data_IF_390733895743
#
_entry.id   IF_390733895743
#
_cell.length_a   1.000
_cell.length_b   1.000
_cell.length_c   1.000
_cell.angle_alpha   90.00
_cell.angle_beta   90.00
_cell.angle_gamma   90.00
#
_symmetry.space_group_name_H-M   'P 1'
#
loop_
_entity.id
_entity.type
_entity.pdbx_description
1 polymer ?
#
# COMPACT_ATOMS: atom_id res chain seq x y z
N UNK A 1 21.00 27.36 65.91
CA UNK A 1 21.50 27.02 64.43
C UNK A 1 20.39 25.84 63.80
N UNK A 2 19.49 25.49 64.97
CA UNK A 2 18.88 24.33 64.74
C UNK A 2 17.94 24.42 64.03
N UNK A 3 17.44 25.60 63.49
CA UNK A 3 16.11 25.78 63.37
C UNK A 3 16.09 26.40 61.99
N UNK A 4 17.12 26.57 60.78
CA UNK A 4 17.23 27.27 59.57
C UNK A 4 17.32 25.91 58.26
N UNK A 5 16.64 24.52 59.01
CA UNK A 5 16.69 23.65 58.03
C UNK A 5 14.56 23.17 57.69
N UNK A 6 14.21 23.51 56.88
CA UNK A 6 12.94 22.91 56.99
C UNK A 6 12.44 21.32 57.31
N UNK A 7 13.28 20.31 57.11
CA UNK A 7 13.18 19.17 57.33
C UNK A 7 13.23 19.00 59.47
N UNK A 8 14.31 20.16 60.08
CA UNK A 8 14.46 19.66 61.14
C UNK A 8 12.98 20.84 61.75
N UNK A 9 12.65 22.06 61.22
CA UNK A 9 11.40 22.19 61.84
C UNK A 9 10.11 20.77 61.40
N UNK A 10 10.00 20.35 61.02
CA UNK A 10 8.94 19.35 60.34
C UNK A 10 9.26 17.77 61.73
N UNK A 11 10.02 17.63 61.68
CA UNK A 11 10.62 16.85 63.04
C UNK A 11 10.21 17.18 63.92
N UNK A 12 10.46 18.48 64.34
CA UNK A 12 10.05 19.40 65.77
C UNK A 12 8.76 18.91 66.00
N UNK A 13 7.99 19.94 64.90
CA UNK A 13 6.71 20.20 64.67
C UNK A 13 6.05 18.53 64.94
N UNK A 14 6.68 17.69 64.71
CA UNK A 14 5.83 16.22 64.43
C UNK A 14 6.32 15.89 65.97
N UNK A 15 7.50 15.97 66.44
CA UNK A 15 7.85 15.74 68.22
C UNK A 15 6.41 16.72 68.91
N UNK A 16 6.54 17.93 68.93
CA UNK A 16 5.56 18.29 69.91
C UNK A 16 4.21 17.64 69.73
N UNK A 17 3.80 17.54 68.36
CA UNK A 17 2.69 16.54 68.08
C UNK A 17 2.31 15.43 68.42
N UNK A 18 3.24 14.74 68.72
CA UNK A 18 3.40 13.13 69.51
C UNK A 18 2.80 13.64 70.98
N UNK A 19 4.24 14.97 71.60
CA UNK A 19 4.02 14.62 72.88
C UNK A 19 2.61 15.72 73.67
N UNK A 20 2.02 16.25 72.48
CA UNK A 20 0.50 16.58 72.97
C UNK A 20 -0.14 15.62 72.65
N UNK A 21 -0.59 14.63 71.66
CA UNK A 21 -1.30 13.69 71.10
C UNK A 21 -0.58 12.62 72.63
N UNK A 22 0.42 12.52 73.34
CA UNK A 22 1.03 11.25 74.53
C UNK A 22 0.31 11.90 75.36
N UNK A 23 0.16 13.04 76.17
CA UNK A 23 -0.92 13.75 76.91
C UNK A 23 -1.92 14.08 77.27
N UNK A 24 -2.64 13.51 75.82
CA UNK A 24 -4.74 13.43 75.79
C UNK A 24 -4.43 12.24 76.00
N UNK A 25 -4.13 10.90 75.49
CA UNK A 25 -4.26 9.65 75.59
C UNK A 25 -3.97 8.77 77.55
N UNK A 26 -3.43 10.20 78.38
CA UNK A 26 -3.37 9.58 79.53
C UNK A 26 -4.76 10.18 80.02
N UNK A 27 -5.52 11.26 79.44
CA UNK A 27 -6.69 11.52 79.55
C UNK A 27 -7.69 10.81 78.96
N UNK A 28 -8.07 10.19 77.83
CA UNK A 28 -8.81 9.86 77.09
C UNK A 28 -8.72 8.99 76.21
N UNK A 29 -8.65 7.83 75.69
CA UNK A 29 -8.39 6.57 74.86
C UNK A 29 -8.66 7.10 73.52
N UNK A 30 -7.78 7.04 73.02
CA UNK A 30 -7.77 7.26 71.17
C UNK A 30 -9.13 6.87 70.60
N UNK A 31 -10.03 7.42 69.67
CA UNK A 31 -11.65 7.30 69.16
C UNK A 31 -10.92 6.82 67.82
N UNK A 32 -10.17 5.43 67.86
CA UNK A 32 -10.24 4.69 66.66
C UNK A 32 -11.23 5.01 64.95
N UNK A 33 -12.58 4.80 65.93
CA UNK A 33 -13.75 4.37 65.24
C UNK A 33 -13.47 6.62 64.60
N UNK A 34 -13.67 7.48 65.26
CA UNK A 34 -13.83 8.54 64.52
C UNK A 34 -12.80 9.26 63.58
N UNK A 35 -11.36 8.58 63.59
CA UNK A 35 -10.41 8.58 62.62
C UNK A 35 -10.77 7.35 61.25
N UNK A 36 -11.25 6.68 61.18
CA UNK A 36 -11.46 5.88 60.53
C UNK A 36 -12.89 6.51 59.68
N UNK A 37 -13.66 7.06 60.51
CA UNK A 37 -14.88 7.94 59.57
C UNK A 37 -14.39 8.92 58.83
N UNK A 38 -13.10 10.00 59.74
CA UNK A 38 -12.60 11.38 59.07
C UNK A 38 -11.57 10.67 57.65
N UNK A 39 -11.04 9.70 57.89
CA UNK A 39 -10.50 9.04 57.11
C UNK A 39 -11.24 9.14 55.48
N UNK A 40 -12.40 8.22 56.28
CA UNK A 40 -12.93 7.76 54.85
C UNK A 40 -13.95 9.11 54.08
N UNK A 41 -14.43 9.77 55.07
CA UNK A 41 -14.88 11.10 54.66
C UNK A 41 -13.44 11.74 53.71
N UNK A 42 -12.56 12.44 54.12
CA UNK A 42 -11.49 13.05 53.38
C UNK A 42 -11.22 12.18 51.99
N UNK A 43 -11.12 10.92 51.78
CA UNK A 43 -10.68 9.85 50.63
C UNK A 43 -12.17 10.18 50.19
N UNK A 44 -13.51 10.23 49.97
CA UNK A 44 -14.41 10.24 49.52
C UNK A 44 -14.60 11.28 49.12
N UNK A 45 -14.20 12.76 49.47
CA UNK A 45 -14.24 14.35 49.03
C UNK A 45 -13.70 14.26 47.76
N UNK A 46 -12.40 13.70 47.86
CA UNK A 46 -11.71 13.47 46.95
C UNK A 46 -11.66 12.30 45.67
N UNK A 47 -12.67 12.00 45.86
CA UNK A 47 -12.80 10.71 44.56
C UNK A 47 -11.70 9.87 44.38
N UNK A 48 -11.10 9.46 46.12
CA UNK A 48 -10.07 8.44 45.87
C UNK A 48 -11.25 7.00 46.51
N UNK A 49 -12.16 6.42 46.10
CA UNK A 49 -12.64 5.15 46.66
C UNK A 49 -11.55 3.95 46.57
N UNK A 50 -10.37 4.36 47.41
CA UNK A 50 -9.79 2.97 48.26
C UNK A 50 -9.86 2.01 49.18
N UNK A 51 -10.03 1.29 49.29
CA UNK A 51 -10.66 0.28 50.46
C UNK A 51 -8.87 -0.10 51.45
N UNK A 52 -9.25 0.65 52.50
CA UNK A 52 -7.98 0.61 53.71
C UNK A 52 -8.36 -0.07 54.46
N UNK A 53 -7.55 -0.47 55.69
CA UNK A 53 -7.28 -0.91 56.99
C UNK A 53 -6.69 0.04 58.31
N UNK A 54 -7.19 -0.07 59.02
CA UNK A 54 -6.44 0.91 59.99
C UNK A 54 -6.31 0.05 61.64
N UNK A 55 -5.23 -0.06 61.58
CA UNK A 55 -4.57 -0.84 63.38
C UNK A 55 -4.23 -0.04 63.94
N UNK A 56 -5.34 -0.20 65.20
CA UNK A 56 -4.57 0.20 66.30
C UNK A 56 -3.60 -0.75 67.27
N UNK A 57 -2.23 -0.27 67.33
CA UNK A 57 -0.97 -1.12 67.76
C UNK A 57 -0.80 -0.72 68.96
N UNK A 58 -0.26 -1.24 69.48
CA UNK A 58 0.67 -1.10 70.99
C UNK A 58 1.81 -2.01 71.36
N UNK A 59 2.91 -1.88 71.06
CA UNK A 59 4.46 -2.37 71.59
C UNK A 59 4.80 -2.17 72.80
N UNK A 60 4.21 -3.78 73.56
CA UNK A 60 5.04 -4.13 75.18
C UNK A 60 6.03 -5.05 75.11
N UNK A 61 7.10 -4.79 75.99
CA UNK A 61 8.42 -5.48 76.22
C UNK A 61 7.47 -6.33 77.12
N UNK A 62 7.89 -7.75 77.40
CA UNK A 62 7.48 -8.59 78.13
C UNK A 62 8.89 -8.68 79.84
N UNK A 63 8.97 -8.40 80.61
CA UNK A 63 9.95 -8.20 81.83
C UNK A 63 11.00 -8.83 82.16
N UNK A 64 11.02 -10.33 81.09
CA UNK A 64 11.80 -11.53 81.63
C UNK A 64 12.28 -11.99 79.95
N UNK A 65 11.87 -11.39 79.19
CA UNK A 65 12.89 -11.83 77.82
C UNK A 65 12.50 -9.60 76.81
N UNK A 66 13.55 -10.14 76.32
CA UNK A 66 13.90 -9.57 74.80
C UNK A 66 12.89 -9.67 73.38
N UNK A 67 11.66 -10.18 74.28
CA UNK A 67 10.89 -10.20 72.97
C UNK A 67 9.53 -9.26 72.74
N UNK A 68 10.03 -8.41 71.90
CA UNK A 68 8.86 -7.44 71.40
C UNK A 68 7.66 -7.91 70.92
N UNK A 69 6.79 -7.71 71.44
CA UNK A 69 5.03 -7.86 71.31
C UNK A 69 4.32 -6.87 70.63
N UNK A 70 3.87 -6.75 69.57
CA UNK A 70 3.19 -6.06 69.09
C UNK A 70 1.40 -7.03 69.12
N UNK A 71 0.96 -6.18 69.81
CA UNK A 71 -0.75 -6.13 70.10
C UNK A 71 -1.67 -5.15 69.11
N UNK A 72 -2.58 -5.94 68.41
CA UNK A 72 -3.38 -5.14 67.71
C UNK A 72 -4.79 -4.89 68.42
N UNK A 73 -5.13 -3.59 69.18
CA UNK A 73 -5.65 -3.49 69.82
C UNK A 73 -7.54 -3.05 69.54
N UNK A 74 -7.32 -2.56 67.92
CA UNK A 74 -8.41 -2.06 67.26
C UNK A 74 -7.96 -2.51 66.03
N UNK A 75 -8.94 -2.92 64.99
CA UNK A 75 -8.97 -3.33 63.58
C UNK A 75 -10.03 -2.87 62.84
N UNK A 76 -10.07 -1.86 62.54
CA UNK A 76 -11.19 -1.17 61.83
C UNK A 76 -10.85 -1.00 59.99
N UNK A 77 -11.84 -1.09 58.69
CA UNK A 77 -11.79 -0.29 58.06
C UNK A 77 -12.78 -0.88 56.81
N UNK A 78 -12.66 -0.43 55.66
CA UNK A 78 -13.50 -0.95 54.47
C UNK A 78 -14.10 -2.36 54.97
N UNK A 79 -15.19 -2.64 55.34
CA UNK A 79 -15.98 -3.93 55.68
C UNK A 79 -15.68 -4.86 54.21
N UNK A 80 -14.85 -6.52 54.76
CA UNK A 80 -14.64 -7.36 53.69
C UNK A 80 -13.08 -7.05 52.93
N UNK A 81 -12.47 -6.31 53.29
CA UNK A 81 -11.25 -5.73 52.87
C UNK A 81 -10.00 -6.65 53.42
N UNK A 82 -9.57 -7.45 52.37
CA UNK A 82 -7.94 -7.79 52.71
C UNK A 82 -7.35 -7.59 52.44
N UNK A 83 -6.13 -6.97 53.02
CA UNK A 83 -4.88 -6.71 52.07
C UNK A 83 -3.83 -7.04 51.34
N UNK A 84 -3.99 -7.20 49.89
CA UNK A 84 -3.23 -7.74 48.90
C UNK A 84 -1.68 -7.87 49.38
N UNK A 85 -0.64 -8.44 49.02
CA UNK A 85 0.69 -8.66 49.24
C UNK A 85 1.41 -7.25 48.29
N UNK A 86 0.77 -6.35 47.86
CA UNK A 86 1.11 -5.02 47.71
C UNK A 86 0.57 -3.69 48.01
N UNK A 87 -0.20 -4.18 48.92
CA UNK A 87 -0.71 -2.93 49.89
C UNK A 87 0.34 -2.61 50.42
N UNK A 88 -0.04 -1.00 50.58
CA UNK A 88 1.56 -0.25 51.50
C UNK A 88 1.02 0.09 53.02
N UNK A 89 1.74 -0.02 53.13
CA UNK A 89 1.79 -0.01 54.91
C UNK A 89 2.64 1.85 55.20
N UNK A 90 1.27 2.37 56.07
CA UNK A 90 1.55 3.49 56.51
C UNK A 90 1.49 3.76 58.13
N UNK A 91 2.99 3.49 58.95
CA UNK A 91 2.96 3.63 60.28
C UNK A 91 3.14 5.34 60.65
N UNK A 92 2.12 5.46 61.67
CA UNK A 92 2.11 6.54 62.70
C UNK A 92 2.69 6.37 63.96
N UNK A 93 3.29 7.11 64.94
CA UNK A 93 3.27 6.72 66.01
C UNK A 93 3.32 7.88 67.08
N UNK A 94 2.37 7.68 67.36
CA UNK A 94 2.01 9.17 68.26
C UNK A 94 2.25 9.15 69.64
N UNK A 95 2.64 8.01 70.43
CA UNK A 95 3.32 8.50 71.44
C UNK A 95 4.79 8.37 71.52
N UNK A 96 4.98 9.18 72.39
CA UNK A 96 6.24 9.70 72.68
C UNK A 96 7.25 8.39 73.07
N UNK A 97 6.75 7.62 73.77
CA UNK A 97 7.78 6.37 74.06
C UNK A 97 7.77 5.35 72.91
N UNK A 98 6.52 5.72 71.62
CA UNK A 98 6.57 4.65 70.33
C UNK A 98 5.92 3.48 70.88
N UNK A 99 4.87 3.43 72.26
CA UNK A 99 4.56 2.06 72.44
C UNK A 99 3.29 2.14 71.61
N UNK A 100 2.35 3.11 71.42
CA UNK A 100 1.45 3.53 70.59
C UNK A 100 1.43 3.74 69.05
N UNK A 101 0.88 3.04 68.10
CA UNK A 101 1.09 3.67 66.99
C UNK A 101 -0.11 3.05 66.12
N UNK A 102 -0.41 4.07 65.14
CA UNK A 102 -1.71 3.67 64.17
C UNK A 102 -0.63 3.03 62.70
N UNK A 103 -1.41 1.86 62.13
CA UNK A 103 -0.74 1.17 61.00
C UNK A 103 -1.74 1.39 59.71
N UNK A 104 -2.17 2.19 58.43
CA UNK A 104 -2.73 2.54 57.59
C UNK A 104 -2.28 1.43 56.46
N UNK A 105 -3.25 0.80 56.16
CA UNK A 105 -2.86 -0.66 54.99
C UNK A 105 -3.82 0.14 54.05
N UNK A 106 -3.44 0.25 53.19
CA UNK A 106 -4.43 0.46 51.66
C UNK A 106 -3.58 -0.14 50.15
N UNK A 107 -4.56 -0.37 49.69
CA UNK A 107 -4.36 -0.57 48.19
C UNK A 107 -3.20 0.46 47.27
N UNK A 108 -2.26 0.16 46.52
CA UNK A 108 -1.05 1.18 45.79
C UNK A 108 -2.40 2.01 44.90
N UNK A 109 -2.53 3.41 45.26
CA UNK A 109 -2.97 4.40 44.23
C UNK A 109 -2.76 4.17 43.18
N UNK A 110 -1.94 4.05 42.29
CA UNK A 110 -1.75 3.54 40.81
C UNK A 110 -2.51 2.59 39.89
N UNK A 111 -3.10 1.45 41.22
CA UNK A 111 -4.01 0.66 39.76
C UNK A 111 -5.49 1.44 39.50
N UNK A 112 -5.92 2.56 40.57
CA UNK A 112 -7.12 3.57 40.64
C UNK A 112 -6.97 4.65 39.65
N UNK A 113 -5.54 5.27 39.54
CA UNK A 113 -5.47 6.02 38.44
C UNK A 113 -5.26 5.51 36.94
N UNK A 114 -4.81 4.15 37.31
CA UNK A 114 -4.62 3.47 35.76
C UNK A 114 -6.11 3.22 35.36
N UNK A 115 -7.10 2.97 36.30
CA UNK A 115 -8.52 2.14 35.70
C UNK A 115 -9.28 4.25 35.64
N UNK A 116 -9.35 5.05 36.13
CA UNK A 116 -9.80 6.35 35.98
C UNK A 116 -9.42 6.23 34.70
N UNK A 117 -7.70 6.73 33.97
CA UNK A 117 -7.46 7.06 32.90
C UNK A 117 -7.29 5.81 31.97
N UNK A 118 -8.02 4.95 31.92
CA UNK A 118 -8.20 4.04 30.91
C UNK A 118 -9.17 4.40 29.78
N UNK A 119 -10.51 5.21 30.22
CA UNK A 119 -10.94 5.56 28.70
C UNK A 119 -9.99 6.32 27.82
N UNK A 120 -9.64 7.24 28.62
CA UNK A 120 -8.31 8.85 28.27
C UNK A 120 -7.99 7.83 26.88
N UNK A 121 -6.60 6.92 27.81
CA UNK A 121 -6.01 6.28 27.43
C UNK A 121 -6.13 5.23 25.90
N UNK A 122 -7.32 4.84 25.92
CA UNK A 122 -7.90 3.80 25.09
C UNK A 122 -8.55 4.41 23.55
N UNK A 123 -8.94 5.59 23.88
CA UNK A 123 -9.71 6.75 23.27
C UNK A 123 -8.13 7.47 22.31
N UNK A 124 -7.30 7.82 23.11
CA UNK A 124 -6.06 8.49 22.74
C UNK A 124 -5.33 7.65 21.38
N UNK A 125 -5.35 5.89 21.88
CA UNK A 125 -4.91 5.20 20.94
C UNK A 125 -5.21 4.98 19.86
N UNK A 126 -6.66 4.78 19.50
CA UNK A 126 -7.77 5.02 18.68
C UNK A 126 -7.28 5.82 17.75
N UNK A 127 -7.38 7.01 18.68
CA UNK A 127 -7.25 8.25 17.38
C UNK A 127 -5.46 8.07 16.65
N UNK A 128 -4.87 7.48 17.25
CA UNK A 128 -3.22 7.05 16.95
C UNK A 128 -3.23 6.35 15.50
N UNK A 129 -4.09 5.63 16.21
CA UNK A 129 -4.00 4.16 14.72
C UNK A 129 -4.71 4.77 13.64
N UNK A 130 -6.21 5.35 13.81
CA UNK A 130 -6.37 6.40 12.29
C UNK A 130 -5.85 7.07 11.92
N UNK A 131 -5.09 8.17 12.79
CA UNK A 131 -4.14 9.12 12.07
C UNK A 131 -3.03 8.18 11.43
N UNK A 132 -1.93 7.16 12.53
CA UNK A 132 -1.08 6.53 11.66
C UNK A 132 -1.93 6.09 10.19
N UNK A 133 -2.69 5.40 10.20
CA UNK A 133 -3.41 4.34 8.75
C UNK A 133 -3.90 5.82 8.03
N UNK A 134 -4.52 6.73 8.13
CA UNK A 134 -4.70 8.45 7.29
C UNK A 134 -2.87 8.09 6.50
N UNK A 135 -2.76 8.67 7.38
CA UNK A 135 -1.11 9.00 6.63
C UNK A 135 -0.35 8.41 5.98
N UNK A 136 -0.12 6.55 6.03
CA UNK A 136 0.06 6.08 5.10
C UNK A 136 -0.85 5.69 3.88
N UNK A 137 -2.14 6.09 3.95
CA UNK A 137 -2.96 6.42 2.70
C UNK A 137 -2.33 6.55 1.94
N UNK A 138 -2.30 8.26 2.40
CA UNK A 138 -2.18 9.52 2.14
C UNK A 138 -0.50 9.27 1.43
N UNK A 139 0.96 8.73 2.17
CA UNK A 139 1.43 8.78 1.29
C UNK A 139 1.69 7.47 0.35
N UNK A 140 1.03 6.59 0.29
CA UNK A 140 0.61 5.61 -0.45
C UNK A 140 -0.06 6.64 -2.06
N UNK A 141 -0.88 6.81 -1.99
CA UNK A 141 -1.72 7.68 -2.44
C UNK A 141 -0.59 8.37 -3.66
N UNK A 142 -0.12 9.36 -2.91
CA UNK A 142 1.12 10.37 -3.43
C UNK A 142 2.14 9.65 -3.89
N UNK A 143 2.36 8.31 -3.58
CA UNK A 143 4.36 8.02 -4.44
C UNK A 143 3.00 7.50 -5.76
N UNK A 144 2.24 6.71 -5.69
CA UNK A 144 1.11 6.31 -7.29
C UNK A 144 0.88 7.19 -7.54
N UNK A 145 0.43 8.79 -7.75
CA UNK A 145 0.14 9.52 -8.20
C UNK A 145 1.74 10.54 -8.86
N UNK A 146 2.48 10.47 -8.31
CA UNK A 146 3.61 11.17 -8.70
C UNK A 146 4.56 9.73 -9.76
N UNK A 147 4.35 8.68 -9.63
CA UNK A 147 4.89 7.55 -10.68
C UNK A 147 3.79 7.65 -12.20
N UNK A 148 2.97 7.76 -11.72
CA UNK A 148 1.85 8.28 -12.69
C UNK A 148 2.00 9.64 -13.92
N UNK A 149 2.65 10.56 -13.11
CA UNK A 149 2.67 11.98 -13.70
C UNK A 149 3.71 11.65 -14.13
N UNK A 150 5.18 11.11 -13.76
CA UNK A 150 6.75 10.88 -14.15
C UNK A 150 5.94 9.92 -16.09
N UNK A 151 5.01 9.12 -15.82
CA UNK A 151 4.92 7.65 -16.82
C UNK A 151 4.43 8.81 -17.86
N UNK A 152 3.26 10.38 -17.40
CA UNK A 152 2.61 10.39 -18.59
C UNK A 152 3.18 12.00 -18.80
N UNK A 153 4.44 12.14 -17.87
CA UNK A 153 5.82 13.02 -18.70
C UNK A 153 6.45 11.96 -19.87
N UNK A 154 7.19 10.90 -19.38
CA UNK A 154 7.58 10.62 -20.13
C UNK A 154 6.88 10.06 -21.80
N UNK A 155 5.80 9.53 -21.57
CA UNK A 155 5.09 9.40 -23.10
C UNK A 155 4.67 11.00 -23.52
N UNK A 156 4.50 11.82 -22.88
CA UNK A 156 4.28 13.23 -23.99
C UNK A 156 5.75 13.27 -24.82
N UNK A 157 6.64 13.56 -24.14
CA UNK A 157 7.62 13.65 -24.79
C UNK A 157 8.62 12.70 -25.23
N UNK A 158 8.14 11.28 -25.39
CA UNK A 158 8.29 10.29 -26.08
C UNK A 158 7.45 10.41 -27.73
N UNK A 159 5.94 10.85 -27.57
CA UNK A 159 5.51 10.86 -28.65
C UNK A 159 5.79 12.01 -29.45
N UNK A 160 5.73 13.33 -28.53
CA UNK A 160 6.27 14.71 -29.60
C UNK A 160 7.55 14.27 -30.10
N UNK A 161 8.54 13.65 -29.74
CA UNK A 161 9.84 12.67 -30.33
C UNK A 161 9.43 12.20 -31.47
N UNK A 162 9.11 11.09 -31.67
CA UNK A 162 8.46 10.52 -32.46
C UNK A 162 7.22 10.57 -33.72
N UNK A 163 6.04 12.41 -33.74
CA UNK A 163 5.76 12.72 -34.42
C UNK A 163 6.76 13.43 -35.13
N UNK A 164 8.12 14.17 -34.53
CA UNK A 164 9.10 15.11 -35.44
C UNK A 164 9.36 14.53 -36.13
N UNK A 165 9.99 13.30 -36.32
CA UNK A 165 10.55 12.93 -37.12
C UNK A 165 10.01 12.31 -38.47
N UNK A 166 8.95 11.50 -38.10
CA UNK A 166 8.56 11.26 -39.51
C UNK A 166 7.93 12.80 -40.52
N UNK A 167 7.34 13.82 -40.05
CA UNK A 167 7.46 15.06 -40.25
C UNK A 167 8.16 15.60 -40.88
N UNK A 168 9.59 15.36 -40.05
CA UNK A 168 10.78 16.05 -40.62
C UNK A 168 10.97 15.09 -42.21
N UNK A 169 11.07 14.39 -42.01
CA UNK A 169 11.35 13.14 -43.12
C UNK A 169 10.36 13.60 -44.11
N UNK A 170 9.26 13.58 -44.33
CA UNK A 170 8.07 13.65 -45.16
C UNK A 170 8.20 15.45 -45.30
N UNK A 171 8.71 16.04 -44.81
CA UNK A 171 9.06 17.87 -45.21
C UNK A 171 10.88 17.71 -46.33
N UNK A 172 11.01 17.11 -45.78
CA UNK A 172 12.79 17.03 -46.49
C UNK A 172 12.25 16.54 -48.15
N UNK A 173 11.60 15.26 -47.63
CA UNK A 173 11.12 14.32 -48.69
C UNK A 173 10.56 15.50 -50.19
N UNK A 174 9.59 16.47 -49.64
CA UNK A 174 8.70 17.06 -49.65
C UNK A 174 9.44 18.54 -50.64
N UNK A 175 10.09 18.80 -49.63
CA UNK A 175 11.48 19.79 -50.33
C UNK A 175 12.13 19.57 -51.39
N UNK A 176 12.76 17.97 -51.28
CA UNK A 176 13.65 17.90 -52.50
C UNK A 176 12.90 17.87 -54.17
N UNK A 177 11.80 17.88 -53.77
CA UNK A 177 11.13 17.40 -54.94
C UNK A 177 10.42 19.12 -55.40
N UNK A 178 10.29 19.71 -54.61
CA UNK A 178 9.86 21.20 -54.83
C UNK A 178 11.17 22.43 -54.70
N UNK A 179 12.11 22.12 -54.16
CA UNK A 179 13.57 23.06 -54.74
C UNK A 179 14.54 22.69 -54.90
N UNK A 180 14.58 21.04 -55.63
CA UNK A 180 16.08 20.49 -55.86
C UNK A 180 16.04 19.39 -56.98
N UNK A 181 15.06 20.21 -57.60
CA UNK A 181 14.58 19.62 -58.99
C UNK A 181 14.39 18.05 -59.09
N UNK A 182 14.27 17.33 -58.13
CA UNK A 182 14.21 16.10 -57.80
C UNK A 182 12.51 14.89 -58.51
N UNK A 183 11.70 16.34 -59.44
CA UNK A 183 10.74 16.08 -59.41
C UNK A 183 10.59 15.35 -60.90
N UNK A 184 12.15 16.11 -62.11
CA UNK A 184 11.74 15.99 -63.26
C UNK A 184 11.98 14.69 -63.44
N UNK A 185 12.86 13.92 -62.55
CA UNK A 185 13.37 12.66 -63.32
C UNK A 185 12.33 11.89 -62.46
N UNK A 186 11.26 10.66 -63.42
CA UNK A 186 10.44 10.32 -62.63
C UNK A 186 10.50 9.04 -61.57
N UNK A 187 11.79 8.27 -61.91
CA UNK A 187 12.00 7.23 -60.66
C UNK A 187 12.72 8.36 -59.25
N UNK A 188 13.37 9.05 -59.30
CA UNK A 188 13.49 9.93 -58.24
C UNK A 188 12.07 10.37 -57.33
N UNK A 189 11.76 11.10 -58.19
CA UNK A 189 10.23 11.59 -57.97
C UNK A 189 8.67 10.70 -57.40
N UNK A 190 8.66 9.11 -58.07
CA UNK A 190 8.36 8.16 -57.43
C UNK A 190 8.90 7.89 -55.74
N UNK A 191 10.22 7.62 -55.48
CA UNK A 191 10.73 7.34 -54.40
C UNK A 191 10.73 8.39 -53.25
N UNK A 192 10.61 9.98 -53.58
CA UNK A 192 10.01 10.90 -52.45
C UNK A 192 8.46 10.88 -52.38
N UNK A 193 7.92 10.31 -53.33
CA UNK A 193 6.40 10.75 -53.06
C UNK A 193 5.95 9.18 -52.29
N UNK A 194 6.62 8.13 -52.65
CA UNK A 194 6.43 6.78 -51.42
C UNK A 194 7.09 6.94 -50.57
N UNK A 195 8.08 7.61 -50.07
CA UNK A 195 9.15 8.24 -48.78
C UNK A 195 7.69 9.16 -48.05
N UNK A 196 7.45 10.05 -48.70
CA UNK A 196 6.13 10.78 -47.99
C UNK A 196 4.72 10.37 -47.60
N UNK A 197 4.60 9.05 -48.37
CA UNK A 197 2.96 8.50 -48.21
C UNK A 197 3.47 7.64 -47.50
N UNK A 198 4.77 6.88 -46.94
CA UNK A 198 5.14 5.67 -45.67
C UNK A 198 4.94 6.47 -44.51
N UNK A 199 5.54 7.82 -44.78
CA UNK A 199 5.31 9.08 -43.48
C UNK A 199 4.32 9.12 -42.73
N UNK A 200 3.56 9.66 -43.83
CA UNK A 200 1.85 9.83 -43.51
C UNK A 200 1.13 8.52 -43.26
N UNK A 201 1.19 7.40 -43.36
CA UNK A 201 0.64 6.24 -43.14
C UNK A 201 0.90 6.20 -41.31
N UNK A 202 2.51 6.21 -41.48
CA UNK A 202 2.99 5.63 -39.89
C UNK A 202 2.23 7.00 -38.81
N UNK A 203 2.41 8.46 -39.49
CA UNK A 203 2.23 9.16 -38.88
C UNK A 203 0.14 8.78 -37.80
N UNK A 204 -0.90 8.39 -39.32
CA UNK A 204 -2.21 7.75 -39.21
C UNK A 204 -2.00 7.01 -38.23
N UNK A 205 -1.46 5.91 -37.82
CA UNK A 205 -0.72 5.39 -37.14
C UNK A 205 -1.30 5.46 -35.53
N UNK A 206 -0.07 6.05 -35.39
CA UNK A 206 0.36 7.12 -34.30
C UNK A 206 -0.61 7.94 -33.76
N UNK A 207 -1.58 8.64 -34.45
CA UNK A 207 -2.32 8.94 -34.35
C UNK A 207 -3.59 8.30 -33.86
N UNK A 208 -4.10 7.27 -35.01
CA UNK A 208 -4.68 6.27 -34.06
C UNK A 208 -4.84 5.54 -32.77
N UNK A 209 -3.26 5.62 -32.70
CA UNK A 209 -3.11 4.69 -30.95
C UNK A 209 -3.41 6.11 -30.17
N UNK A 210 -3.26 6.99 -30.49
CA UNK A 210 -2.88 8.12 -29.09
C UNK A 210 -5.01 8.40 -28.93
N UNK A 211 -5.55 8.16 -30.17
CA UNK A 211 -6.86 8.73 -30.39
C UNK A 211 -7.47 7.41 -29.35
N UNK A 212 -7.44 6.57 -29.61
CA UNK A 212 -7.71 4.84 -29.33
C UNK A 212 -7.48 5.16 -27.54
N UNK A 213 -6.59 5.55 -26.82
CA UNK A 213 -6.53 6.31 -25.51
C UNK A 213 -7.41 6.96 -24.85
N UNK A 214 -8.09 7.87 -26.04
CA UNK A 214 -8.74 8.97 -25.36
C UNK A 214 -10.42 8.35 -25.61
N UNK A 215 -10.90 7.03 -26.20
CA UNK A 215 -11.71 6.28 -26.28
C UNK A 215 -12.38 5.60 -24.95
N UNK A 216 -11.11 5.13 -24.12
CA UNK A 216 -11.71 4.63 -22.94
C UNK A 216 -12.41 5.24 -21.92
N UNK A 217 -12.48 6.39 -22.12
CA UNK A 217 -13.60 7.40 -21.40
C UNK A 217 -14.67 7.84 -22.28
N UNK A 218 -15.06 7.21 -23.66
CA UNK A 218 -16.26 8.00 -24.07
C UNK A 218 -17.28 6.82 -23.93
N UNK A 219 -18.31 7.06 -23.39
CA UNK A 219 -19.36 5.92 -23.43
C UNK A 219 -19.98 5.96 -25.14
N UNK A 220 -19.59 6.67 -26.29
CA UNK A 220 -19.88 6.40 -27.26
C UNK A 220 -19.22 5.39 -28.22
N UNK A 221 -18.17 4.75 -27.74
CA UNK A 221 -17.74 3.97 -28.61
C UNK A 221 -18.01 2.31 -28.85
N UNK A 222 -18.16 2.35 -29.88
CA UNK A 222 -19.00 0.98 -30.52
C UNK A 222 -18.54 0.56 -31.19
N UNK A 223 -18.15 -0.92 -31.18
CA UNK A 223 -17.80 -2.24 -32.04
C UNK A 223 -18.55 -2.19 -33.04
N UNK A 224 -17.85 -3.01 -34.05
CA UNK A 224 -18.61 -3.91 -34.90
C UNK A 224 -18.30 -4.69 -35.45
N UNK A 225 -18.78 -5.35 -34.92
CA UNK A 225 -17.95 -7.24 -34.55
C UNK A 225 -18.42 -7.71 -36.19
N UNK A 226 -17.86 -8.07 -36.78
CA UNK A 226 -18.23 -8.63 -37.74
C UNK A 226 -17.39 -10.33 -37.88
N UNK A 227 -18.18 -11.48 -38.73
CA UNK A 227 -17.60 -12.75 -38.45
C UNK A 227 -16.23 -13.04 -39.53
N UNK A 228 -15.08 -13.50 -39.32
CA UNK A 228 -14.19 -13.23 -40.78
C UNK A 228 -13.21 -14.19 -40.25
N UNK A 229 -12.58 -15.34 -41.53
CA UNK A 229 -11.62 -16.03 -41.29
C UNK A 229 -10.30 -15.55 -40.37
N UNK A 230 -9.67 -15.75 -39.39
CA UNK A 230 -8.97 -15.45 -38.42
C UNK A 230 -7.48 -15.85 -39.85
N UNK A 231 -7.46 -16.57 -40.50
CA UNK A 231 -5.87 -17.39 -41.78
C UNK A 231 -5.67 -15.59 -42.11
N UNK A 232 -6.76 -15.05 -42.98
CA UNK A 232 -6.76 -14.09 -43.97
C UNK A 232 -6.32 -12.59 -43.49
N UNK A 233 -6.59 -12.44 -41.96
CA UNK A 233 -5.91 -11.58 -41.28
C UNK A 233 -4.29 -12.06 -40.62
N UNK A 234 -4.27 -12.80 -40.28
CA UNK A 234 -2.48 -13.12 -39.99
C UNK A 234 -1.43 -13.25 -41.26
N UNK A 235 -2.30 -14.23 -42.17
CA UNK A 235 -1.32 -13.64 -43.60
C UNK A 235 -1.16 -12.79 -43.88
N UNK A 236 -2.11 -11.55 -44.13
CA UNK A 236 -1.58 -9.95 -44.47
C UNK A 236 -0.53 -9.41 -43.14
N UNK A 237 -0.83 -9.74 -41.59
CA UNK A 237 0.02 -9.06 -40.84
C UNK A 237 1.33 -9.61 -40.82
N UNK A 238 1.91 -10.85 -41.37
CA UNK A 238 3.00 -11.39 -41.74
C UNK A 238 3.46 -11.00 -42.42
N UNK A 239 3.12 -11.03 -43.71
CA UNK A 239 4.00 -9.81 -44.80
C UNK A 239 4.07 -9.01 -44.68
N UNK A 240 3.49 -8.27 -44.15
CA UNK A 240 3.53 -6.46 -43.45
C UNK A 240 4.53 -6.49 -42.61
N UNK A 241 4.76 -7.18 -41.18
CA UNK A 241 5.93 -7.44 -40.35
C UNK A 241 6.69 -7.82 -41.14
N UNK A 242 7.27 -9.26 -41.92
CA UNK A 242 8.61 -9.83 -42.48
C UNK A 242 8.82 -8.62 -43.52
N UNK A 243 8.27 -7.92 -43.99
CA UNK A 243 8.79 -6.19 -44.96
C UNK A 243 9.17 -5.22 -44.35
N UNK A 244 8.93 -4.73 -43.22
CA UNK A 244 9.01 -4.13 -42.31
C UNK A 244 10.29 -4.26 -41.05
N UNK A 245 10.63 -5.50 -41.72
CA UNK A 245 11.56 -6.47 -40.20
C UNK A 245 13.21 -5.70 -41.05
N UNK A 246 13.71 -5.07 -40.25
CA UNK A 246 15.36 -5.30 -40.31
C UNK A 246 16.41 -6.09 -40.34
N UNK A 247 15.98 -6.98 -39.79
CA UNK A 247 16.42 -8.45 -39.48
C UNK A 247 15.38 -9.75 -39.90
N UNK A 248 16.21 -10.90 -39.59
CA UNK A 248 15.46 -12.23 -40.06
C UNK A 248 14.79 -12.64 -39.03
N UNK A 249 13.16 -12.74 -39.53
CA UNK A 249 12.15 -12.60 -38.82
C UNK A 249 11.18 -14.00 -39.27
N UNK A 250 11.62 -14.78 -38.55
CA UNK A 250 10.55 -16.48 -38.40
C UNK A 250 9.32 -16.05 -38.04
N UNK A 251 7.83 -16.15 -38.06
CA UNK A 251 6.43 -16.49 -37.74
C UNK A 251 5.93 -17.81 -38.53
N UNK A 252 5.53 -18.39 -37.28
CA UNK A 252 4.93 -19.48 -37.51
C UNK A 252 3.42 -19.87 -36.92
N UNK A 253 2.61 -19.78 -37.29
CA UNK A 253 1.24 -19.88 -37.75
C UNK A 253 0.60 -21.39 -37.63
N UNK A 254 0.03 -21.75 -36.59
CA UNK A 254 -0.85 -23.04 -36.34
C UNK A 254 -2.07 -22.79 -35.91
N UNK A 255 -3.56 -23.05 -36.79
CA UNK A 255 -4.49 -22.74 -36.42
C UNK A 255 -5.18 -24.33 -36.39
N UNK A 256 -6.14 -23.77 -35.59
CA UNK A 256 -6.74 -25.49 -35.14
C UNK A 256 -8.76 -24.86 -34.96
N UNK A 257 -9.64 -25.24 -35.69
CA UNK A 257 -9.11 -25.91 -36.97
C UNK A 257 -8.94 -25.03 -37.79
N UNK A 258 -8.97 -25.44 -39.09
CA UNK A 258 -8.33 -24.39 -40.42
C UNK A 258 -8.92 -23.52 -40.58
N UNK A 259 -10.55 -23.72 -40.88
CA UNK A 259 -11.24 -22.82 -41.23
C UNK A 259 -11.86 -21.97 -39.75
N UNK A 260 -11.38 -21.70 -38.59
CA UNK A 260 -11.42 -20.88 -37.53
C UNK A 260 -12.06 -19.32 -37.66
N UNK A 261 -12.92 -19.37 -37.59
CA UNK A 261 -13.47 -17.61 -37.90
C UNK A 261 -13.63 -17.32 -36.44
N UNK A 262 -13.82 -15.73 -35.84
CA UNK A 262 -13.50 -14.89 -35.18
C UNK A 262 -14.69 -13.83 -34.86
N UNK A 263 -15.76 -13.58 -34.64
CA UNK A 263 -16.58 -12.61 -34.13
C UNK A 263 -16.12 -11.37 -33.53
N UNK A 264 -15.65 -10.07 -34.29
CA UNK A 264 -15.02 -8.83 -33.55
C UNK A 264 -14.83 -7.93 -34.42
N UNK A 265 -14.50 -6.92 -33.69
CA UNK A 265 -14.65 -5.46 -35.24
C UNK A 265 -12.79 -6.03 -35.76
N UNK A 266 -13.21 -5.74 -37.03
CA UNK A 266 -11.82 -6.45 -37.88
C UNK A 266 -10.44 -5.65 -37.66
N UNK A 267 -11.28 -4.10 -37.93
CA UNK A 267 -9.88 -3.63 -37.59
C UNK A 267 -8.95 -3.14 -36.30
N UNK A 268 -9.86 -3.11 -35.11
CA UNK A 268 -9.24 -3.39 -33.85
C UNK A 268 -9.02 -5.30 -33.54
N UNK A 269 -9.62 -5.87 -33.76
CA UNK A 269 -8.81 -7.24 -33.70
C UNK A 269 -7.51 -7.27 -34.67
N UNK A 270 -7.28 -6.52 -36.11
CA UNK A 270 -5.81 -6.99 -36.95
C UNK A 270 -4.83 -6.00 -35.96
N UNK A 271 -5.51 -4.40 -35.36
CA UNK A 271 -4.16 -3.57 -34.47
C UNK A 271 -3.66 -4.32 -33.41
N UNK A 272 -4.52 -5.60 -32.58
CA UNK A 272 -4.55 -6.10 -31.42
C UNK A 272 -3.40 -7.41 -31.63
N UNK A 273 -3.92 -8.00 -32.87
CA UNK A 273 -2.53 -8.97 -33.34
C UNK A 273 -1.20 -8.31 -33.68
N UNK A 274 -1.30 -7.24 -34.54
CA UNK A 274 0.23 -6.55 -34.98
C UNK A 274 1.06 -6.23 -33.66
N UNK A 275 0.27 -5.24 -32.75
CA UNK A 275 0.72 -4.98 -31.07
C UNK A 275 1.50 -6.26 -30.74
N UNK A 276 0.77 -7.47 -30.84
CA UNK A 276 1.47 -8.31 -29.96
C UNK A 276 2.78 -8.64 -30.82
N UNK A 277 2.77 -9.15 -32.55
CA UNK A 277 3.84 -9.57 -33.56
C UNK A 277 4.59 -8.19 -33.29
N UNK A 278 4.49 -7.04 -33.04
CA UNK A 278 5.39 -6.24 -33.18
C UNK A 278 6.01 -6.24 -31.86
N UNK A 279 5.36 -6.53 -30.70
CA UNK A 279 6.44 -6.67 -29.31
C UNK A 279 7.25 -7.49 -29.03
N UNK A 280 6.93 -9.07 -29.46
CA UNK A 280 7.41 -10.08 -29.49
C UNK A 280 8.89 -10.00 -31.13
N UNK A 281 8.45 -9.43 -32.20
CA UNK A 281 9.90 -9.27 -33.20
C UNK A 281 10.83 -7.96 -32.11
N UNK A 282 10.28 -6.60 -31.67
CA UNK A 282 11.15 -6.02 -31.18
C UNK A 282 11.73 -6.30 -29.97
N UNK A 283 11.03 -7.32 -29.12
CA UNK A 283 11.94 -7.82 -28.10
C UNK A 283 12.62 -9.20 -28.04
N UNK A 284 12.80 -9.60 -28.94
CA UNK A 284 13.88 -11.00 -29.32
C UNK A 284 15.26 -10.34 -29.64
N UNK A 285 16.01 -11.38 -29.30
CA UNK A 285 17.38 -11.10 -29.50
C UNK A 285 17.89 -11.65 -30.85
N UNK A 286 18.69 -11.01 -31.18
CA UNK A 286 18.96 -11.23 -32.83
C UNK A 286 18.01 -11.96 -34.12
N UNK A 287 17.67 -13.03 -34.30
CA UNK A 287 16.57 -13.49 -35.25
C UNK A 287 15.39 -13.75 -34.43
N UNK A 288 14.22 -13.08 -34.44
CA UNK A 288 13.04 -13.00 -34.29
C UNK A 288 12.15 -14.33 -34.40
N UNK A 289 12.23 -15.21 -33.67
CA UNK A 289 11.37 -16.27 -33.14
C UNK A 289 9.63 -15.98 -32.90
N UNK A 290 8.56 -16.23 -33.75
CA UNK A 290 7.40 -15.82 -33.55
C UNK A 290 6.39 -17.09 -33.82
N UNK A 291 5.45 -17.35 -32.39
CA UNK A 291 4.68 -18.57 -32.80
C UNK A 291 3.53 -18.48 -32.29
N UNK A 292 2.56 -18.45 -33.70
CA UNK A 292 1.22 -17.83 -33.47
C UNK A 292 0.18 -19.55 -33.15
N UNK A 293 -0.33 -19.61 -32.24
CA UNK A 293 -1.37 -20.58 -32.00
C UNK A 293 -2.80 -20.13 -31.85
N UNK A 294 -3.43 -20.48 -32.48
CA UNK A 294 -5.23 -20.38 -32.59
C UNK A 294 -6.37 -21.32 -32.65
N UNK A 295 -6.72 -21.28 -31.40
CA UNK A 295 -7.71 -22.14 -31.03
C UNK A 295 -9.23 -22.06 -30.67
N UNK A 296 -9.90 -23.27 -31.12
CA UNK A 296 -11.16 -22.64 -30.24
C UNK A 296 -11.81 -23.41 -28.93
N UNK A 297 -12.24 -22.71 -28.20
CA UNK A 297 -12.25 -23.93 -26.46
C UNK A 297 -13.58 -23.81 -26.17
N UNK A 298 -14.20 -24.61 -25.62
CA UNK A 298 -15.06 -25.21 -25.20
C UNK A 298 -15.12 -24.95 -23.52
N UNK A 299 -15.96 -23.66 -23.14
CA UNK A 299 -16.01 -23.33 -21.81
C UNK A 299 -17.14 -23.72 -21.40
N UNK A 300 -17.22 -24.36 -20.18
CA UNK A 300 -17.98 -25.11 -19.45
C UNK A 300 -18.86 -24.18 -18.69
N UNK A 301 -20.20 -24.10 -19.62
CA UNK A 301 -21.77 -23.28 -19.01
C UNK A 301 -21.57 -21.74 -19.80
N UNK A 302 -21.12 -21.54 -21.26
CA UNK A 302 -20.46 -19.96 -21.49
C UNK A 302 -20.45 -20.60 -23.24
N UNK A 303 -20.54 -19.69 -24.61
CA UNK A 303 -20.50 -19.79 -25.46
C UNK A 303 -18.94 -19.90 -25.79
N UNK A 304 -18.45 -20.80 -26.98
CA UNK A 304 -17.38 -21.34 -27.46
C UNK A 304 -16.86 -19.84 -27.27
N UNK A 305 -15.20 -19.94 -26.93
CA UNK A 305 -14.03 -18.94 -26.69
C UNK A 305 -13.30 -19.16 -28.06
N UNK A 306 -12.69 -18.25 -28.71
CA UNK A 306 -11.41 -18.41 -29.76
C UNK A 306 -9.92 -17.64 -28.77
N UNK A 307 -9.36 -18.75 -28.85
CA UNK A 307 -7.82 -18.32 -27.85
C UNK A 307 -6.94 -18.22 -29.11
N UNK A 308 -6.12 -17.08 -28.54
CA UNK A 308 -4.89 -16.73 -29.69
C UNK A 308 -3.79 -16.38 -28.67
N UNK A 309 -2.87 -17.57 -28.96
CA UNK A 309 -1.53 -17.00 -27.82
C UNK A 309 -0.25 -16.75 -28.92
N UNK A 310 0.54 -15.41 -28.43
CA UNK A 310 1.78 -15.43 -29.31
C UNK A 310 2.56 -15.29 -28.50
N UNK A 311 3.68 -16.22 -29.05
CA UNK A 311 4.90 -16.69 -28.08
C UNK A 311 5.94 -16.08 -28.76
N UNK A 312 6.87 -15.87 -28.12
CA UNK A 312 8.65 -15.20 -28.54
C UNK A 312 9.70 -15.81 -27.80
N UNK A 313 10.75 -16.09 -28.15
CA UNK A 313 11.75 -16.65 -27.39
C UNK A 313 13.09 -15.10 -26.95
N UNK A 314 12.14 -13.91 -26.76
CA UNK A 314 12.86 -12.74 -26.59
C UNK A 314 13.57 -12.47 -24.90
N UNK A 315 13.78 -11.43 -24.38
CA UNK A 315 14.43 -10.98 -22.49
C UNK A 315 13.23 -11.42 -22.09
N UNK A 316 11.82 -11.93 -22.04
CA UNK A 316 11.12 -12.25 -21.20
C UNK A 316 10.66 -11.11 -20.37
N UNK A 317 10.23 -11.27 -19.35
CA UNK A 317 9.45 -10.51 -18.46
C UNK A 317 9.30 -10.64 -17.07
N UNK A 318 10.07 -10.05 -15.94
CA UNK A 318 9.90 -10.79 -14.49
C UNK A 318 8.73 -10.42 -13.83
N UNK A 319 8.66 -11.33 -12.72
CA UNK A 319 7.32 -11.84 -12.41
C UNK A 319 6.46 -10.49 -11.31
N UNK A 320 7.32 -9.44 -11.40
CA UNK A 320 6.94 -8.42 -10.23
C UNK A 320 6.48 -7.54 -11.53
N UNK A 321 6.97 -7.51 -12.89
CA UNK A 321 6.44 -6.55 -13.68
C UNK A 321 5.14 -7.15 -14.38
N UNK A 322 4.97 -8.45 -14.69
CA UNK A 322 4.11 -8.64 -15.63
C UNK A 322 2.95 -8.59 -15.39
N UNK A 323 2.41 -8.12 -14.17
CA UNK A 323 1.13 -6.95 -13.31
C UNK A 323 0.69 -5.77 -13.94
N UNK A 324 2.00 -5.22 -14.92
CA UNK A 324 2.01 -4.11 -15.18
C UNK A 324 1.99 -3.39 -16.40
N UNK A 325 2.60 -4.63 -17.03
CA UNK A 325 2.52 -4.70 -18.45
C UNK A 325 1.69 -3.96 -19.60
N UNK A 326 0.51 -4.38 -18.72
CA UNK A 326 -0.85 -4.06 -19.47
C UNK A 326 -1.40 -2.22 -19.16
N UNK A 327 -0.78 -1.79 -18.00
CA UNK A 327 -1.04 -0.62 -17.69
C UNK A 327 -0.79 0.17 -18.63
N UNK A 328 -1.57 1.38 -18.51
CA UNK A 328 -1.36 2.76 -19.26
C UNK A 328 -0.26 3.55 -19.14
N UNK A 329 0.71 3.42 -19.69
CA UNK A 329 2.28 4.06 -20.57
C UNK A 329 3.05 3.19 -19.96
N UNK A 330 2.95 1.94 -18.94
CA UNK A 330 4.14 1.77 -18.32
C UNK A 330 4.97 0.57 -19.41
N UNK A 331 6.39 0.50 -19.10
CA UNK A 331 7.55 0.40 -19.74
C UNK A 331 8.22 -0.56 -18.57
N UNK A 332 8.59 -1.88 -18.99
CA UNK A 332 9.61 -2.87 -18.31
C UNK A 332 10.71 -1.46 -18.10
N UNK A 333 11.89 -0.73 -16.83
CA UNK A 333 12.73 -0.59 -17.19
C UNK A 333 13.61 -1.45 -17.33
N UNK A 334 14.34 -1.12 -18.53
CA UNK A 334 15.54 -2.60 -19.25
C UNK A 334 17.20 -1.37 -18.58
N UNK A 335 17.07 -0.75 -17.90
CA UNK A 335 18.28 0.20 -17.89
C UNK A 335 19.45 0.38 -18.52
N UNK A 336 20.51 0.66 -19.50
CA UNK A 336 20.74 1.21 -20.69
C UNK A 336 20.14 0.80 -21.93
N UNK A 337 19.06 0.11 -22.48
CA UNK A 337 18.69 -0.41 -23.46
C UNK A 337 17.67 0.62 -24.00
N UNK A 338 17.74 1.89 -23.89
CA UNK A 338 17.31 2.95 -24.73
C UNK A 338 16.66 2.94 -25.90
N UNK A 339 17.12 2.15 -26.62
CA UNK A 339 17.40 1.72 -28.17
C UNK A 339 15.86 0.99 -28.64
N UNK A 340 15.43 0.34 -27.45
CA UNK A 340 14.02 -0.12 -27.93
C UNK A 340 12.77 1.18 -28.10
N UNK A 341 12.33 1.31 -29.56
CA UNK A 341 11.47 2.34 -29.34
C UNK A 341 10.35 1.77 -29.06
N UNK A 342 9.10 2.87 -28.08
CA UNK A 342 7.81 2.38 -28.13
C UNK A 342 7.20 2.98 -26.91
N UNK A 343 5.60 3.10 -26.96
CA UNK A 343 4.93 4.18 -25.91
C UNK A 343 4.52 3.81 -24.93
N UNK A 344 4.72 2.70 -24.41
CA UNK A 344 3.88 2.02 -23.08
C UNK A 344 2.14 1.89 -23.34
N UNK A 345 1.84 2.02 -24.91
CA UNK A 345 0.56 1.85 -25.13
C UNK A 345 -0.37 0.92 -26.23
N UNK A 346 0.60 -0.39 -26.98
CA UNK A 346 0.77 -1.33 -27.51
C UNK A 346 -0.24 -2.04 -26.11
N UNK A 347 0.23 -2.86 -25.31
CA UNK A 347 -0.04 -3.33 -24.32
C UNK A 347 -1.29 -3.47 -23.68
N UNK A 348 -1.88 -2.27 -23.37
CA UNK A 348 -2.60 -0.99 -22.88
C UNK A 348 -3.62 -1.31 -23.75
N UNK A 349 -3.42 -1.35 -25.38
CA UNK A 349 -4.45 -1.30 -26.30
C UNK A 349 -5.00 -2.57 -26.14
N UNK A 350 -4.54 -3.44 -26.47
CA UNK A 350 -4.67 -4.95 -26.49
C UNK A 350 -6.06 -5.38 -25.29
N UNK A 351 -5.43 -4.92 -24.13
CA UNK A 351 -6.40 -4.96 -22.84
C UNK A 351 -7.58 -3.99 -23.20
N UNK A 352 -7.36 -3.29 -23.44
CA UNK A 352 -8.92 -2.21 -23.62
C UNK A 352 -9.89 -3.05 -24.65
N UNK A 353 -9.27 -3.07 -25.87
CA UNK A 353 -9.88 -3.88 -27.06
C UNK A 353 -10.13 -4.94 -26.35
N UNK A 354 -9.60 -6.31 -26.23
CA UNK A 354 -9.92 -7.32 -25.97
C UNK A 354 -11.52 -7.24 -24.49
N UNK A 355 -11.09 -6.36 -23.74
CA UNK A 355 -11.98 -6.04 -22.82
C UNK A 355 -13.24 -5.82 -23.12
N UNK A 356 -13.72 -4.84 -24.18
CA UNK A 356 -14.52 -4.15 -24.15
C UNK A 356 -14.73 -5.25 -25.68
N UNK A 357 -14.78 -6.11 -26.22
CA UNK A 357 -15.01 -7.44 -27.10
C UNK A 357 -15.73 -8.47 -25.81
N UNK A 358 -15.41 -8.16 -24.86
CA UNK A 358 -16.00 -9.20 -23.63
C UNK A 358 -15.04 -10.47 -23.21
N UNK A 359 -14.11 -10.02 -23.81
CA UNK A 359 -12.86 -11.26 -24.13
C UNK A 359 -11.74 -11.15 -22.75
N UNK A 360 -10.75 -11.57 -22.32
CA UNK A 360 -9.91 -11.38 -21.83
C UNK A 360 -8.12 -11.56 -22.24
N UNK A 361 -7.13 -11.05 -21.58
CA UNK A 361 -5.60 -10.94 -21.76
C UNK A 361 -5.15 -11.36 -21.14
N UNK A 362 -4.16 -12.54 -20.99
CA UNK A 362 -3.28 -12.95 -20.06
C UNK A 362 -1.69 -12.95 -20.58
N UNK A 363 -0.54 -12.99 -19.56
CA UNK A 363 0.88 -13.25 -19.98
C UNK A 363 1.59 -14.34 -19.47
N UNK A 364 2.19 -15.25 -19.97
CA UNK A 364 3.41 -16.10 -19.69
C UNK A 364 4.53 -15.66 -19.81
N UNK A 365 5.39 -15.40 -18.79
CA UNK A 365 6.70 -14.99 -19.20
C UNK A 365 8.07 -15.52 -18.42
N UNK A 366 8.90 -15.67 -18.69
CA UNK A 366 10.61 -15.75 -17.88
C UNK A 366 11.44 -15.31 -18.16
N UNK A 367 12.20 -14.75 -17.16
CA UNK A 367 13.40 -14.05 -17.94
C UNK A 367 14.45 -14.76 -18.58
N UNK A 368 14.81 -14.32 -19.88
CA UNK A 368 15.98 -14.58 -20.03
C UNK A 368 15.04 -15.81 -21.17
N UNK A 369 13.58 -16.37 -21.23
CA UNK A 369 13.53 -17.01 -22.11
C UNK A 369 12.20 -16.74 -23.33
N UNK A 370 11.78 -15.79 -23.02
CA UNK A 370 10.66 -15.23 -23.72
C UNK A 370 9.42 -15.45 -22.77
N UNK A 371 8.43 -14.73 -24.00
CA UNK A 371 6.87 -14.69 -23.31
C UNK A 371 5.91 -15.01 -24.19
N UNK A 372 4.99 -15.86 -23.76
CA UNK A 372 3.15 -15.82 -24.14
C UNK A 372 1.89 -14.62 -23.99
N UNK A 373 1.86 -14.19 -24.83
CA UNK A 373 0.68 -13.27 -24.96
C UNK A 373 -0.32 -14.03 -25.10
N UNK A 374 -1.24 -14.42 -24.43
CA UNK A 374 -3.14 -15.14 -25.09
C UNK A 374 -4.26 -14.47 -24.77
N UNK A 375 -4.26 -14.13 -26.04
CA UNK A 375 -6.39 -13.60 -25.71
C UNK A 375 -7.31 -14.71 -26.30
N UNK A 376 -8.11 -14.16 -25.65
CA UNK A 376 -9.54 -14.76 -25.47
C UNK A 376 -10.57 -13.87 -25.55
N UNK A 377 -11.59 -14.46 -26.88
CA UNK A 377 -12.42 -13.55 -27.28
C UNK A 377 -13.75 -14.79 -27.72
#
# INVERSE_FOLDING_TARGET
MILRDQNSMLELATYFQRGLHSGLDIISDPDVVLYDSLLTSFLHDRNINLPHRLLHLHKGSKWDSTILYIDTLVNIGTPGYVPTSKAVEYNYSFDINTSQSYRLIMEPAGTLVLRQMSGILTTSFVILIVLAFSFWFLIRTILKQKTLEEMKSDFTNNITHELKTPIAVAYAANDALLNFNQAEEKAQRDKYLRICQEQLQRLSGLVEQILSMSMERRRTFRLHPEEFAIRDILETLIEQHKLKAESSVHISVDIEPEDLSVLADRTHFSNIISNLIDNAIKYSHGEAEVTIHCRKMAVEGQNEQTEISVSDHGIGIAPEKQKHIFDKFYRVPTGNLHDVKGYGLGLFYVKTMIEKHGGSVSVKSELGKGSTFTIRI
#
